data_IF_942238738552
#
_entry.id   IF_942238738552
#
_cell.length_a   1.000
_cell.length_b   1.000
_cell.length_c   1.000
_cell.angle_alpha   90.00
_cell.angle_beta   90.00
_cell.angle_gamma   90.00
#
_symmetry.space_group_name_H-M   'P 1'
#
loop_
_entity.id
_entity.type
_entity.pdbx_description
1 polymer ?
#
# COMPACT_ATOMS: atom_id res chain seq x y z
N UNK A 1 2.74 3.42 12.24
CA UNK A 1 3.44 4.11 11.27
C UNK A 1 4.49 3.54 10.83
N UNK A 2 4.58 3.88 9.12
CA UNK A 2 5.87 2.50 8.76
C UNK A 2 6.69 3.54 7.68
N UNK A 3 7.63 2.37 6.75
CA UNK A 3 8.28 3.16 5.60
C UNK A 3 8.54 2.34 4.44
N UNK A 4 8.16 2.53 3.23
CA UNK A 4 7.72 2.21 2.37
C UNK A 4 9.26 2.21 1.12
N UNK A 5 9.47 1.28 0.52
CA UNK A 5 10.79 1.35 -0.65
C UNK A 5 9.85 1.32 -1.47
N UNK A 6 9.67 1.98 -2.88
CA UNK A 6 8.80 1.92 -4.04
C UNK A 6 10.04 1.84 -5.22
N UNK A 7 9.74 1.00 -6.18
CA UNK A 7 10.32 1.43 -7.45
C UNK A 7 9.35 1.03 -8.48
N UNK A 8 9.24 1.70 -9.37
CA UNK A 8 8.59 1.16 -10.53
C UNK A 8 8.97 0.17 -11.79
N UNK A 9 8.00 -0.38 -12.16
CA UNK A 9 8.18 -1.81 -13.05
C UNK A 9 9.29 -0.88 -14.43
N UNK A 10 10.00 -2.12 -14.73
CA UNK A 10 10.86 -1.35 -15.83
C UNK A 10 10.08 -1.39 -17.01
N UNK A 11 10.44 -0.85 -18.07
CA UNK A 11 9.42 -0.79 -19.44
C UNK A 11 8.11 0.16 -19.57
N UNK A 12 7.67 -0.55 -20.92
CA UNK A 12 6.71 0.80 -21.06
C UNK A 12 4.87 0.89 -19.94
N UNK A 13 4.31 1.63 -19.93
CA UNK A 13 3.35 1.41 -19.36
C UNK A 13 2.33 0.02 -19.83
N UNK A 14 1.90 -0.62 -18.61
CA UNK A 14 0.98 -1.69 -18.87
C UNK A 14 -0.20 -1.29 -20.22
N UNK A 15 -0.58 -0.02 -19.55
CA UNK A 15 -1.58 0.68 -20.80
C UNK A 15 -1.52 1.64 -21.47
N UNK A 16 -1.44 2.71 -22.17
CA UNK A 16 -1.48 3.65 -22.49
C UNK A 16 -2.68 3.78 -23.48
N UNK A 17 -3.60 5.03 -22.79
CA UNK A 17 -4.57 5.91 -23.58
C UNK A 17 -4.68 6.73 -23.67
N UNK A 18 -5.92 7.58 -24.28
CA UNK A 18 -5.27 9.31 -24.88
C UNK A 18 -5.46 10.02 -23.56
N UNK A 19 -5.78 9.64 -22.34
CA UNK A 19 -5.91 10.70 -21.22
C UNK A 19 -5.52 10.09 -19.88
N UNK A 20 -5.36 8.70 -19.85
CA UNK A 20 -4.49 7.88 -18.79
C UNK A 20 -3.54 6.89 -19.26
N UNK A 21 -2.64 6.32 -18.51
CA UNK A 21 -2.05 5.24 -18.67
C UNK A 21 -2.20 4.47 -17.43
N UNK A 22 -1.78 3.34 -17.45
CA UNK A 22 -2.02 2.30 -16.19
C UNK A 22 -0.45 1.71 -15.88
N UNK A 23 0.21 2.22 -14.61
CA UNK A 23 1.85 1.56 -14.45
C UNK A 23 1.90 0.83 -13.62
N UNK A 24 2.70 -0.15 -13.21
CA UNK A 24 2.74 -1.36 -12.05
C UNK A 24 4.08 -0.90 -11.66
N UNK A 25 3.78 -0.51 -10.05
CA UNK A 25 4.96 -0.49 -9.43
C UNK A 25 4.71 -1.32 -8.37
N UNK A 26 6.36 -1.45 -7.45
CA UNK A 26 6.61 -2.33 -6.51
C UNK A 26 6.65 -1.70 -4.84
N UNK A 27 6.50 -1.83 -4.19
CA UNK A 27 6.55 -1.63 -2.95
C UNK A 27 7.15 -2.63 -1.41
N UNK A 28 8.06 -2.38 -1.29
CA UNK A 28 8.33 -3.29 0.20
C UNK A 28 8.27 -2.31 1.15
N UNK A 29 7.39 -2.60 2.25
CA UNK A 29 7.00 -2.04 3.35
C UNK A 29 7.59 -3.08 4.96
N UNK A 30 8.08 -1.21 5.68
CA UNK A 30 7.83 -2.10 7.28
C UNK A 30 7.04 -1.22 8.29
N UNK A 31 6.24 -1.54 8.96
CA UNK A 31 5.10 -0.72 9.57
C UNK A 31 5.16 -1.23 11.20
N UNK A 32 4.97 -0.74 11.58
CA UNK A 32 4.87 -0.82 13.49
C UNK A 32 3.37 -0.05 13.57
N UNK A 33 2.54 -1.31 14.12
CA UNK A 33 0.69 -0.67 14.85
C UNK A 33 1.35 -0.66 16.36
N UNK A 34 0.34 0.50 17.13
CA UNK A 34 1.07 0.70 18.42
C UNK A 34 -0.58 0.62 18.90
N UNK A 35 -0.26 -0.39 19.39
CA UNK A 35 -1.93 -1.06 19.91
C UNK A 35 -1.85 -0.38 21.50
N UNK A 36 -3.05 0.26 21.60
CA UNK A 36 -2.87 0.75 23.20
C UNK A 36 -3.26 -0.56 24.26
N UNK A 37 -2.39 -0.46 25.29
CA UNK A 37 -2.53 -1.39 26.39
C UNK A 37 -2.11 -3.12 25.80
N UNK A 38 -1.23 -3.15 24.67
CA UNK A 38 -1.04 -4.26 24.25
C UNK A 38 0.59 -3.86 23.83
N UNK A 39 1.27 -5.03 22.94
CA UNK A 39 2.83 -4.48 22.54
C UNK A 39 2.09 -4.51 21.17
N UNK A 40 2.98 -3.73 20.56
CA UNK A 40 3.27 -3.65 19.22
C UNK A 40 3.32 -3.99 18.29
N UNK A 41 2.76 -4.57 16.91
CA UNK A 41 2.92 -5.50 15.61
C UNK A 41 3.79 -4.80 15.23
N UNK A 42 4.60 -5.57 14.92
CA UNK A 42 5.19 -4.97 13.70
C UNK A 42 5.26 -5.85 11.86
N UNK A 43 5.00 -5.54 11.07
CA UNK A 43 4.58 -5.91 9.99
C UNK A 43 5.56 -5.55 8.77
N UNK A 44 5.97 -6.48 8.11
CA UNK A 44 6.45 -6.57 7.11
C UNK A 44 5.64 -6.65 5.33
N UNK A 45 5.50 -6.03 4.62
CA UNK A 45 4.97 -6.63 3.18
C UNK A 45 5.87 -6.21 2.03
N UNK A 46 5.07 -7.01 1.08
CA UNK A 46 5.36 -6.54 -0.48
C UNK A 46 4.12 -6.29 -0.87
N UNK A 47 3.66 -5.32 -2.00
CA UNK A 47 2.65 -4.76 -2.72
C UNK A 47 3.15 -4.59 -4.63
N UNK A 48 2.67 -5.58 -5.19
CA UNK A 48 2.58 -4.81 -6.27
C UNK A 48 1.25 -4.04 -6.40
N UNK A 49 1.65 -3.09 -7.37
CA UNK A 49 0.84 -1.79 -7.26
C UNK A 49 0.22 -1.24 -8.68
N UNK A 50 -0.98 -1.38 -9.07
CA UNK A 50 -1.39 -0.43 -10.44
C UNK A 50 -1.76 0.99 -9.73
N UNK A 51 -1.12 1.78 -10.70
CA UNK A 51 -1.47 3.24 -10.61
C UNK A 51 -2.26 3.19 -12.01
N UNK A 52 -3.37 4.01 -11.85
CA UNK A 52 -3.76 4.66 -13.56
C UNK A 52 -3.56 6.27 -12.82
N UNK A 53 -2.55 6.56 -14.07
CA UNK A 53 -2.08 8.06 -13.53
C UNK A 53 -2.90 8.60 -14.81
N UNK A 54 -3.49 9.96 -14.68
CA UNK A 54 -3.58 11.46 -15.85
C UNK A 54 -2.25 11.43 -16.35
N UNK A 55 -2.59 11.39 -17.94
CA UNK A 55 -1.72 12.12 -18.81
C UNK A 55 -1.35 13.67 -18.32
N UNK A 56 -0.40 13.96 -17.84
CA UNK A 56 -0.18 15.16 -17.63
C UNK A 56 1.29 14.84 -17.00
N UNK A 57 2.73 15.74 -17.54
CA UNK A 57 3.46 16.02 -16.99
C UNK A 57 3.57 16.45 -15.46
N UNK A 58 4.52 15.37 -14.66
CA UNK A 58 4.51 15.41 -13.66
C UNK A 58 4.95 17.18 -13.17
N UNK A 59 5.67 17.55 -13.27
CA UNK A 59 5.97 18.65 -12.99
C UNK A 59 4.62 19.67 -13.23
N UNK A 60 3.28 19.61 -13.48
CA UNK A 60 2.16 20.34 -14.10
C UNK A 60 1.18 19.73 -13.14
N UNK A 61 1.97 18.64 -11.96
CA UNK A 61 1.02 17.56 -11.21
C UNK A 61 -0.12 16.94 -11.90
N UNK A 62 0.14 15.70 -11.48
CA UNK A 62 -1.07 14.42 -11.81
C UNK A 62 -1.72 13.66 -10.78
N UNK A 63 -3.34 13.24 -10.91
CA UNK A 63 -3.55 12.81 -10.30
C UNK A 63 -3.60 11.30 -10.74
N UNK A 64 -3.70 10.41 -9.51
CA UNK A 64 -3.87 9.03 -9.96
C UNK A 64 -4.91 8.04 -8.80
N UNK A 65 -5.40 6.86 -9.59
CA UNK A 65 -5.61 6.12 -8.18
C UNK A 65 -4.56 4.64 -8.70
N UNK A 66 -5.13 4.10 -7.36
CA UNK A 66 -4.23 2.85 -7.21
C UNK A 66 -4.70 1.94 -6.56
N UNK A 67 -4.64 0.46 -7.34
CA UNK A 67 -4.82 -0.39 -6.19
C UNK A 67 -3.83 -1.77 -6.54
N UNK A 68 -4.22 -2.63 -5.23
CA UNK A 68 -3.05 -3.56 -5.19
C UNK A 68 -3.61 -4.61 -4.26
N UNK A 69 -3.01 -5.97 -4.27
CA UNK A 69 -2.98 -7.25 -3.43
C UNK A 69 -1.78 -7.89 -3.61
N UNK A 70 -1.63 -7.15 -2.20
CA UNK A 70 -0.10 -7.40 -1.75
C UNK A 70 0.20 -8.35 0.02
N UNK A 71 1.09 -8.86 0.04
CA UNK A 71 1.68 -9.84 1.00
C UNK A 71 1.75 -9.11 2.15
N UNK A 72 1.66 -9.73 3.64
CA UNK A 72 2.20 -9.13 4.58
C UNK A 72 2.62 -10.02 5.95
N UNK A 73 3.79 -9.73 6.35
CA UNK A 73 3.89 -11.18 7.77
C UNK A 73 3.86 -9.96 9.05
N UNK A 74 3.24 -10.96 9.97
CA UNK A 74 3.24 -9.71 11.48
C UNK A 74 3.79 -10.66 12.22
N UNK A 75 4.79 -9.67 13.29
CA UNK A 75 5.49 -10.44 14.13
C UNK A 75 4.10 -11.27 15.37
N UNK A 76 3.08 -10.82 14.96
CA UNK A 76 2.27 -11.84 16.29
C UNK A 76 0.47 -11.88 15.74
N UNK A 77 0.31 -12.74 16.13
CA UNK A 77 -0.93 -12.81 15.50
C UNK A 77 -2.22 -12.42 16.34
N UNK A 78 -2.46 -12.53 17.84
CA UNK A 78 -2.67 -11.86 18.82
C UNK A 78 -2.02 -10.05 18.98
N UNK A 79 -3.60 -9.41 18.52
CA UNK A 79 -3.17 -8.38 18.11
C UNK A 79 -3.81 -6.81 19.30
N UNK A 80 -4.94 -7.79 19.94
CA UNK A 80 -5.66 -7.21 21.07
C UNK A 80 -5.87 -8.85 22.01
N UNK A 81 -7.12 -8.50 23.33
CA UNK A 81 -7.09 -9.39 23.94
C UNK A 81 -8.80 -10.38 23.02
N UNK A 82 -9.39 -9.16 22.69
CA UNK A 82 -10.38 -10.04 21.26
C UNK A 82 -10.22 -9.94 20.19
N UNK A 83 -8.95 -9.42 19.47
CA UNK A 83 -8.67 -9.65 18.16
C UNK A 83 -7.23 -10.57 17.67
N UNK A 84 -7.29 -11.89 17.44
CA UNK A 84 -6.65 -13.06 16.51
C UNK A 84 -6.40 -12.70 15.65
N UNK A 85 -5.75 -12.84 14.46
CA UNK A 85 -5.55 -12.90 13.21
C UNK A 85 -5.36 -14.45 12.44
N UNK A 86 -5.18 -15.08 13.63
CA UNK A 86 -4.96 -16.77 13.60
C UNK A 86 -3.81 -16.91 12.48
N UNK A 87 -3.07 -15.90 11.61
CA UNK A 87 -1.37 -16.41 11.07
C UNK A 87 -1.04 -15.25 11.11
N UNK A 88 0.72 -15.77 11.27
CA UNK A 88 1.91 -14.00 10.82
C UNK A 88 1.55 -13.81 9.36
N UNK A 89 1.14 -14.52 8.47
CA UNK A 89 0.96 -14.34 6.95
C UNK A 89 -0.67 -13.81 6.80
N UNK A 90 -0.26 -12.83 5.85
CA UNK A 90 -2.14 -11.91 5.72
C UNK A 90 -1.41 -11.95 3.89
N UNK A 91 -2.85 -11.83 3.47
CA UNK A 91 -3.22 -10.92 2.53
C UNK A 91 -3.05 -9.16 2.66
N UNK A 92 -2.95 -8.22 1.82
CA UNK A 92 -3.06 -7.04 2.10
C UNK A 92 -4.26 -6.52 1.01
N UNK A 93 -5.36 -6.57 0.55
CA UNK A 93 -6.16 -5.64 -0.46
C UNK A 93 -5.90 -4.23 -0.11
N UNK A 94 -5.81 -3.37 -1.11
CA UNK A 94 -5.45 -1.86 -0.96
C UNK A 94 -6.06 -0.91 -2.07
N UNK A 95 -6.83 0.27 -1.93
CA UNK A 95 -7.06 0.93 -3.11
C UNK A 95 -7.15 2.30 -2.68
N UNK A 96 -6.86 3.25 -3.37
CA UNK A 96 -6.56 4.61 -3.04
C UNK A 96 -6.21 5.58 -4.51
N UNK A 97 -6.15 6.80 -3.74
CA UNK A 97 -5.72 7.66 -4.72
C UNK A 97 -4.39 8.90 -4.09
N UNK A 98 -4.04 9.50 -5.39
CA UNK A 98 -3.24 10.64 -5.04
C UNK A 98 -2.57 11.55 -5.73
N UNK A 99 -2.29 12.23 -5.62
CA UNK A 99 -1.46 13.68 -6.29
C UNK A 99 0.07 13.30 -6.65
N UNK A 100 0.76 13.63 -7.45
CA UNK A 100 1.94 14.02 -7.86
C UNK A 100 2.31 14.56 -8.56
N UNK A 101 3.89 15.32 -8.14
CA UNK A 101 4.08 16.46 -8.61
C UNK A 101 5.70 16.86 -8.61
N UNK A 102 6.13 18.09 -9.27
CA UNK A 102 8.03 18.05 -8.96
C UNK A 102 8.49 17.37 -10.50
N UNK A 103 9.85 17.97 -10.57
CA UNK A 103 10.63 17.24 -11.59
C UNK A 103 10.63 15.98 -11.61
N UNK A 104 10.44 15.06 -12.61
CA UNK A 104 10.79 13.33 -12.74
C UNK A 104 9.31 13.33 -11.62
N UNK A 105 8.27 13.85 -11.28
CA UNK A 105 7.93 12.93 -10.29
C UNK A 105 7.97 12.83 -8.65
N UNK A 106 8.71 13.86 -8.44
CA UNK A 106 9.78 14.04 -6.86
C UNK A 106 8.79 13.48 -5.57
N UNK A 107 7.65 14.49 -5.72
CA UNK A 107 6.79 14.22 -4.66
C UNK A 107 5.39 13.64 -4.83
N UNK A 108 5.19 12.83 -4.34
CA UNK A 108 3.73 11.97 -4.36
C UNK A 108 2.98 12.19 -2.49
N UNK A 109 1.71 12.52 -2.43
CA UNK A 109 1.00 12.02 -1.22
C UNK A 109 -0.21 11.67 -1.79
N UNK A 110 -0.88 10.40 -1.37
CA UNK A 110 -1.70 9.68 -1.19
C UNK A 110 -2.47 9.61 0.05
N UNK A 111 -3.82 8.63 -0.38
CA UNK A 111 -4.76 8.19 0.58
C UNK A 111 -5.19 7.09 0.31
N UNK A 112 -4.87 5.68 1.11
CA UNK A 112 -5.00 4.71 0.99
C UNK A 112 -5.92 4.27 1.59
N UNK A 113 -7.28 3.45 1.45
CA UNK A 113 -7.91 2.32 2.25
C UNK A 113 -7.08 0.50 2.31
N UNK A 114 -6.98 0.18 3.09
CA UNK A 114 -6.17 -1.56 3.06
C UNK A 114 -6.92 -2.05 4.48
N UNK A 115 -7.39 -3.22 3.24
CA UNK A 115 -7.63 -4.41 4.23
C UNK A 115 -6.48 -5.37 4.20
N UNK A 116 -6.52 -5.84 5.85
CA UNK A 116 -5.76 -7.20 5.60
C UNK A 116 -6.06 -8.35 6.40
N UNK A 117 -6.18 -9.58 6.05
CA UNK A 117 -6.86 -10.71 6.33
C UNK A 117 -6.35 -12.10 5.96
N UNK A 118 -6.28 -12.84 6.03
CA UNK A 118 -5.70 -14.54 5.68
C UNK A 118 -6.48 -15.17 4.70
N UNK A 119 -7.50 -14.67 4.40
CA UNK A 119 -8.18 -14.58 3.67
C UNK A 119 -8.98 -16.22 3.49
N UNK A 120 -9.34 -16.45 5.13
CA UNK A 120 -10.06 -17.46 5.52
C UNK A 120 -9.64 -18.74 5.70
N UNK A 121 -8.17 -18.57 5.42
CA UNK A 121 -7.07 -19.67 5.60
C UNK A 121 -6.90 -20.57 6.72
N UNK A 122 -6.95 -19.59 7.99
CA UNK A 122 -7.04 -20.18 9.56
C UNK A 122 -7.99 -19.14 9.91
N UNK A 123 -9.20 -19.76 11.20
CA UNK A 123 -10.09 -18.98 11.60
C UNK A 123 -9.11 -18.74 13.52
N UNK A 124 -9.81 -17.69 14.00
CA UNK A 124 -10.36 -16.47 13.26
C UNK A 124 -9.92 -15.43 11.96
N UNK A 125 -10.65 -14.99 11.68
CA UNK A 125 -10.29 -14.47 10.53
C UNK A 125 -11.04 -12.95 10.48
N UNK A 126 -10.97 -12.05 11.27
CA UNK A 126 -11.73 -11.39 11.54
C UNK A 126 -11.42 -9.86 10.70
N UNK A 127 -10.08 -9.93 9.95
CA UNK A 127 -9.83 -8.57 8.85
C UNK A 127 -9.41 -7.45 9.87
N UNK A 128 -8.32 -6.63 9.23
CA UNK A 128 -7.96 -5.06 10.31
C UNK A 128 -8.10 -3.93 8.89
N UNK A 129 -8.53 -3.34 9.29
CA UNK A 129 -8.80 -2.15 7.85
C UNK A 129 -8.05 -1.40 8.73
N UNK A 130 -7.46 -0.30 7.60
CA UNK A 130 -6.45 0.84 7.56
C UNK A 130 -6.83 1.77 6.77
N UNK A 131 -6.87 3.15 7.14
CA UNK A 131 -7.07 4.82 6.32
C UNK A 131 -5.43 4.99 6.64
N UNK A 132 -4.46 5.17 5.39
CA UNK A 132 -3.17 5.54 5.52
C UNK A 132 -2.69 6.33 4.02
N UNK A 133 -2.99 7.64 5.02
CA UNK A 133 -1.98 8.95 4.48
C UNK A 133 -0.60 8.55 4.30
N UNK A 134 -0.14 8.94 3.51
CA UNK A 134 1.51 8.51 2.86
C UNK A 134 1.92 9.63 2.40
N UNK A 135 3.29 10.51 2.56
CA UNK A 135 4.17 10.67 1.19
C UNK A 135 5.05 10.06 0.61
N UNK A 136 5.34 10.20 -0.53
CA UNK A 136 6.96 9.87 -1.03
C UNK A 136 7.54 10.52 -1.52
N UNK A 137 8.80 10.50 -1.91
CA UNK A 137 10.22 11.51 -2.33
C UNK A 137 10.71 10.19 -2.99
N UNK A 138 10.66 10.57 -4.34
CA UNK A 138 11.60 10.28 -5.16
C UNK A 138 12.98 10.86 -5.59
N UNK A 139 13.84 9.74 -5.49
CA UNK A 139 15.58 9.83 -5.44
C UNK A 139 16.07 10.46 -6.42
#
# INVERSE_FOLDING_TARGET
AGIVLGWDHPGEPLWQGKKWHLGLRHEASVSQWLVKQHKDVVEVGYSPVLRLYRNAPPEQGRFFAEASIGLRLLSRTKVTADKNVSSAFQFSDMLGMGYQWGRDAQHTVGLRYQHISNAGIKKPNPGMDFGVLYYQHRF
#
